data_IF_284060298893
#
_entry.id   IF_284060298893
#
_cell.length_a   1.000
_cell.length_b   1.000
_cell.length_c   1.000
_cell.angle_alpha   90.00
_cell.angle_beta   90.00
_cell.angle_gamma   90.00
#
_symmetry.space_group_name_H-M   'P 1'
#
loop_
_entity.id
_entity.type
_entity.pdbx_description
1 polymer ?
#
# COMPACT_ATOMS: atom_id res chain seq x y z
N UNK A 1 -8.72 -12.01 -16.62
CA UNK A 1 -7.83 -11.08 -15.70
C UNK A 1 -8.06 -10.12 -15.93
N UNK A 2 -8.88 -9.93 -14.45
CA UNK A 2 -8.94 -8.75 -14.20
C UNK A 2 -7.61 -7.74 -14.62
N UNK A 3 -7.82 -6.65 -14.66
CA UNK A 3 -6.80 -5.43 -15.33
C UNK A 3 -7.06 -4.58 -13.95
N UNK A 4 -5.97 -4.84 -13.14
CA UNK A 4 -6.38 -3.85 -11.77
C UNK A 4 -6.32 -2.29 -12.38
N UNK A 5 -7.72 -1.88 -12.11
CA UNK A 5 -8.02 -0.13 -12.64
C UNK A 5 -8.07 0.39 -11.21
N UNK A 6 -7.00 1.59 -11.81
CA UNK A 6 -7.06 2.51 -10.39
C UNK A 6 -5.95 3.37 -10.39
N UNK A 7 -5.54 4.52 -10.01
CA UNK A 7 -4.46 5.17 -10.02
C UNK A 7 -3.76 4.96 -9.42
N UNK A 8 -3.74 4.01 -8.45
CA UNK A 8 -3.53 3.64 -7.04
C UNK A 8 -2.85 2.65 -7.74
N UNK A 9 -3.23 1.40 -8.07
CA UNK A 9 -2.73 0.30 -8.79
C UNK A 9 -1.48 0.96 -9.82
N UNK A 10 -1.37 2.09 -10.50
CA UNK A 10 -0.85 2.43 -11.45
C UNK A 10 0.60 2.98 -10.79
N UNK A 11 0.27 3.81 -9.69
CA UNK A 11 0.93 4.56 -8.69
C UNK A 11 2.24 2.64 -7.86
N UNK A 12 1.52 2.06 -7.48
CA UNK A 12 2.37 1.19 -6.79
C UNK A 12 3.13 0.20 -7.69
N UNK A 13 2.87 0.54 -9.05
CA UNK A 13 3.29 -0.21 -10.59
C UNK A 13 5.13 0.08 -10.40
N UNK A 14 4.69 1.55 -10.46
CA UNK A 14 5.88 2.31 -10.73
C UNK A 14 6.73 2.59 -9.44
N UNK A 15 6.30 2.63 -8.22
CA UNK A 15 6.74 2.83 -6.88
C UNK A 15 7.96 1.54 -6.89
N UNK A 16 9.43 1.50 -6.16
CA UNK A 16 9.77 0.52 -5.69
C UNK A 16 10.01 0.32 -4.44
N UNK A 17 10.04 -1.30 -4.16
CA UNK A 17 9.70 -1.33 -2.33
C UNK A 17 10.83 -1.08 -1.92
N UNK A 18 10.42 -0.67 -0.63
CA UNK A 18 10.87 0.46 0.71
C UNK A 18 10.18 1.49 0.54
N UNK A 19 9.32 2.19 -0.61
CA UNK A 19 8.72 3.61 -0.96
C UNK A 19 7.64 3.25 0.42
N UNK A 20 7.91 4.92 1.18
CA UNK A 20 7.02 5.40 2.16
C UNK A 20 5.75 5.84 2.03
N UNK A 21 4.49 5.39 1.89
CA UNK A 21 3.08 5.72 1.59
C UNK A 21 2.21 5.65 2.79
N UNK A 22 1.46 6.73 2.22
CA UNK A 22 0.08 6.86 3.77
C UNK A 22 -0.80 6.66 2.46
N UNK A 23 -2.07 6.01 3.05
CA UNK A 23 -2.93 5.31 1.83
C UNK A 23 -4.40 5.58 2.55
N UNK A 24 -5.39 5.98 1.33
CA UNK A 24 -6.54 6.39 1.94
C UNK A 24 -7.39 5.12 1.53
N UNK A 25 -8.10 4.75 1.99
CA UNK A 25 -9.37 3.35 1.15
C UNK A 25 -10.65 4.18 0.95
N UNK A 26 -11.13 3.25 0.16
CA UNK A 26 -12.60 3.75 -0.19
C UNK A 26 -13.86 3.80 1.10
N UNK A 27 -13.19 3.31 2.28
CA UNK A 27 -14.29 3.60 3.23
C UNK A 27 -13.76 4.85 4.17
N UNK A 28 -13.15 5.55 4.05
CA UNK A 28 -12.39 6.65 4.60
C UNK A 28 -11.19 6.22 5.51
N UNK A 29 -10.57 4.88 5.79
CA UNK A 29 -10.01 4.36 6.42
C UNK A 29 -8.35 4.93 5.78
N UNK A 30 -7.45 5.68 6.83
CA UNK A 30 -5.91 6.13 6.61
C UNK A 30 -5.00 4.93 7.01
N UNK A 31 -4.30 4.60 6.37
CA UNK A 31 -3.59 3.64 6.59
C UNK A 31 -1.80 4.00 6.14
N UNK A 32 -1.14 3.74 7.04
CA UNK A 32 0.85 4.51 7.28
C UNK A 32 0.54 5.35 8.29
N UNK A 33 2.10 5.94 8.26
CA UNK A 33 3.19 5.76 7.24
C UNK A 33 3.43 4.39 7.04
N UNK A 34 3.31 3.34 6.10
CA UNK A 34 3.76 2.14 5.82
C UNK A 34 4.83 2.63 4.72
N UNK A 35 5.66 1.13 4.31
CA UNK A 35 6.80 0.79 3.11
C UNK A 35 6.33 -0.34 2.90
N UNK A 36 6.55 0.07 1.43
CA UNK A 36 5.61 -0.49 0.31
C UNK A 36 6.71 -1.87 -0.06
N UNK A 37 6.16 -3.14 0.11
CA UNK A 37 6.97 -3.98 0.26
C UNK A 37 6.86 -5.06 -0.96
N UNK A 38 6.04 -4.91 -1.61
CA UNK A 38 5.37 -5.57 -2.88
C UNK A 38 4.01 -5.11 -3.38
N UNK A 39 4.37 -5.06 -5.13
CA UNK A 39 2.85 -5.10 -5.42
C UNK A 39 2.64 -6.29 -6.64
N UNK A 40 1.52 -6.68 -6.06
CA UNK A 40 1.34 -8.36 -7.17
C UNK A 40 0.05 -7.73 -8.39
N UNK A 41 0.43 -7.34 -9.37
CA UNK A 41 -0.67 -6.70 -10.65
C UNK A 41 -1.43 -7.90 -11.38
N UNK A 42 -1.42 -9.31 -10.87
CA UNK A 42 -1.94 -10.38 -11.11
C UNK A 42 -3.26 -10.22 -10.13
N UNK A 43 -3.07 -10.09 -9.04
CA UNK A 43 -3.73 -9.95 -8.13
C UNK A 43 -4.27 -8.73 -7.15
N UNK A 44 -3.51 -7.47 -7.51
CA UNK A 44 -4.06 -6.15 -7.62
C UNK A 44 -3.81 -6.24 -5.71
N UNK A 45 -3.25 -7.12 -5.60
CA UNK A 45 -2.90 -6.77 -4.02
C UNK A 45 -1.31 -5.85 -4.01
N UNK A 46 -1.71 -4.99 -2.86
CA UNK A 46 -0.25 -3.99 -2.27
C UNK A 46 0.14 -4.72 -1.25
N UNK A 47 1.20 -5.29 -0.41
CA UNK A 47 1.48 -5.68 0.58
C UNK A 47 2.89 -4.66 0.87
N UNK A 48 2.13 -4.05 2.12
CA UNK A 48 3.22 -2.69 2.93
C UNK A 48 3.63 -3.20 4.30
N UNK A 49 4.55 -2.90 5.09
CA UNK A 49 4.93 -2.93 6.17
C UNK A 49 5.05 -1.54 7.34
N UNK A 50 3.94 -1.55 8.23
CA UNK A 50 3.88 -0.66 9.03
C UNK A 50 4.97 -1.05 10.16
N UNK A 51 5.47 -0.16 10.48
CA UNK A 51 7.06 -0.16 11.24
C UNK A 51 6.09 0.66 12.30
N UNK A 52 5.52 -0.54 13.45
CA UNK A 52 5.23 0.09 14.82
C UNK A 52 6.51 0.03 15.83
N UNK A 53 6.20 1.51 16.48
CA UNK A 53 7.10 1.93 17.20
C UNK A 53 7.02 1.29 18.76
N UNK A 54 6.57 -0.03 18.99
CA UNK A 54 6.89 -0.69 20.41
C UNK A 54 7.31 -1.15 20.37
N UNK A 55 8.24 -1.45 21.55
CA UNK A 55 9.22 -2.32 21.74
C UNK A 55 8.34 -3.38 22.93
N UNK A 56 8.12 -5.30 22.26
CA UNK A 56 9.28 -5.21 21.34
C UNK A 56 8.63 -5.20 19.86
N UNK A 57 9.60 -4.41 18.99
CA UNK A 57 9.29 -4.47 17.49
C UNK A 57 8.34 -5.43 16.77
N UNK A 58 7.35 -5.08 16.38
CA UNK A 58 6.16 -5.81 15.81
C UNK A 58 6.23 -5.31 14.39
N UNK A 59 6.59 -6.59 13.82
CA UNK A 59 6.36 -6.20 12.01
C UNK A 59 5.09 -6.39 11.63
N UNK A 60 4.39 -5.37 11.22
CA UNK A 60 2.92 -5.88 11.18
C UNK A 60 2.96 -5.63 8.94
N UNK A 61 2.29 -6.73 8.80
CA UNK A 61 2.22 -6.44 7.51
C UNK A 61 0.72 -6.16 6.96
N UNK A 62 0.31 -5.84 6.22
CA UNK A 62 -0.96 -5.11 5.61
C UNK A 62 -1.02 -5.50 4.22
N UNK A 63 -2.09 -5.77 3.57
CA UNK A 63 -2.37 -6.59 2.57
C UNK A 63 -4.00 -5.88 2.13
N UNK A 64 -3.50 -5.32 1.26
CA UNK A 64 -4.98 -4.17 0.59
C UNK A 64 -5.12 -4.29 -0.81
N UNK A 65 -6.04 -4.09 -1.54
CA UNK A 65 -6.38 -4.41 -2.96
C UNK A 65 -6.20 -2.80 -3.47
N UNK A 66 -5.51 -2.82 -4.04
CA UNK A 66 -5.11 -1.76 -5.24
C UNK A 66 -6.75 -0.66 -5.51
N UNK A 67 -7.30 -1.94 -5.32
CA UNK A 67 -8.68 -1.42 -5.96
C UNK A 67 -9.58 -0.69 -4.75
N UNK A 68 -9.28 -1.14 -4.12
CA UNK A 68 -10.10 -0.37 -2.25
C UNK A 68 -9.44 0.68 -1.78
N UNK A 69 -8.29 1.24 -3.02
CA UNK A 69 -8.02 2.44 -2.69
C UNK A 69 -8.07 3.96 -3.35
N UNK A 70 -8.48 4.70 -2.83
CA UNK A 70 -9.23 6.13 -3.31
C UNK A 70 -8.00 6.71 -3.43
N UNK A 71 -7.29 6.98 -2.69
CA UNK A 71 -5.95 8.12 -2.94
C UNK A 71 -4.79 7.31 -2.05
N UNK A 72 -3.38 7.62 -2.91
CA UNK A 72 -1.99 7.20 -2.04
C UNK A 72 -1.50 8.46 -1.91
N UNK A 73 -0.82 8.65 -1.13
CA UNK A 73 0.32 9.87 -0.79
C UNK A 73 1.64 8.92 -0.92
N UNK A 74 2.35 9.48 -1.97
CA UNK A 74 3.49 8.47 -2.01
C UNK A 74 4.91 9.94 -1.91
N UNK A 75 6.24 9.29 -1.59
CA UNK A 75 7.34 10.51 -1.37
C UNK A 75 7.42 11.46 -2.14
N UNK A 76 6.94 12.52 -1.42
CA UNK A 76 7.62 13.85 -2.81
C UNK A 76 9.12 13.43 -2.77
#
# INVERSE_FOLDING_TARGET
MANCEGIACFLFNIWPPGTIVTITTRSGQIIGPASLVLFYSDLCLVILEEESSITPPSTNYIFISCEDIESVIGPS
#
